data_IF_522261746328
#
_entry.id   IF_522261746328
#
_cell.length_a   1.000
_cell.length_b   1.000
_cell.length_c   1.000
_cell.angle_alpha   90.00
_cell.angle_beta   90.00
_cell.angle_gamma   90.00
#
_symmetry.space_group_name_H-M   'P 1'
#
loop_
_entity.id
_entity.type
_entity.pdbx_description
1 polymer ?
#
# COMPACT_ATOMS: atom_id res chain seq x y z
N UNK A 1 -32.20 -6.21 -75.10
CA UNK A 1 -33.24 -6.63 -74.61
C UNK A 1 -32.90 -6.62 -73.28
N UNK A 2 -33.18 -5.36 -72.98
CA UNK A 2 -34.73 -4.69 -72.78
C UNK A 2 -35.42 -4.93 -71.32
N UNK A 3 -35.20 -5.13 -69.96
CA UNK A 3 -36.15 -4.18 -69.54
C UNK A 3 -36.91 -4.66 -68.33
N UNK A 4 -37.41 -4.88 -67.23
CA UNK A 4 -37.87 -3.53 -66.77
C UNK A 4 -37.76 -3.87 -65.03
N UNK A 5 -37.50 -2.68 -64.04
CA UNK A 5 -37.85 -2.63 -62.83
C UNK A 5 -39.27 -2.38 -61.99
N UNK A 6 -39.88 -2.69 -61.13
CA UNK A 6 -40.80 -2.04 -60.16
C UNK A 6 -41.03 -2.89 -58.92
N UNK A 7 -41.14 -2.68 -57.71
CA UNK A 7 -40.73 -1.76 -56.54
C UNK A 7 -41.77 -2.35 -55.41
N UNK A 8 -41.08 -1.59 -54.27
CA UNK A 8 -41.11 -2.03 -52.84
C UNK A 8 -42.07 -2.80 -52.24
N UNK A 9 -42.28 -3.37 -51.12
CA UNK A 9 -42.60 -2.81 -49.80
C UNK A 9 -41.67 -2.96 -48.75
N UNK A 10 -41.53 -2.76 -47.53
CA UNK A 10 -40.97 -2.13 -46.43
C UNK A 10 -41.82 -2.91 -45.56
N UNK A 11 -41.75 -4.09 -44.84
CA UNK A 11 -42.42 -3.81 -43.15
C UNK A 11 -41.05 -5.01 -42.11
N UNK A 12 -41.47 -4.07 -40.80
CA UNK A 12 -40.45 -4.33 -39.87
C UNK A 12 -41.48 -4.77 -38.60
N UNK A 13 -40.80 -5.77 -37.93
CA UNK A 13 -41.02 -5.86 -36.20
C UNK A 13 -41.64 -7.12 -35.81
N UNK A 14 -40.68 -7.92 -35.08
CA UNK A 14 -41.12 -8.15 -33.75
C UNK A 14 -41.91 -8.68 -33.10
N UNK A 15 -41.74 -10.21 -32.70
CA UNK A 15 -42.63 -11.06 -31.78
C UNK A 15 -42.19 -10.45 -30.21
N UNK A 16 -42.99 -10.70 -29.24
CA UNK A 16 -44.13 -11.80 -28.65
C UNK A 16 -44.97 -11.46 -27.22
N UNK A 17 -45.67 -11.82 -27.04
CA UNK A 17 -46.64 -11.56 -26.36
C UNK A 17 -46.21 -12.09 -24.75
N UNK A 18 -46.91 -11.50 -24.20
CA UNK A 18 -48.15 -12.22 -22.94
C UNK A 18 -48.93 -11.49 -21.44
N UNK A 19 -49.81 -11.98 -21.38
CA UNK A 19 -50.43 -10.79 -19.99
C UNK A 19 -50.55 -11.02 -18.47
N UNK A 20 -50.73 -10.15 -18.16
CA UNK A 20 -51.36 -10.23 -16.47
C UNK A 20 -51.55 -11.27 -15.87
N UNK A 21 -51.16 -11.02 -14.38
CA UNK A 21 -51.93 -11.33 -13.17
C UNK A 21 -51.85 -10.53 -12.06
N UNK A 22 -52.84 -10.19 -11.20
CA UNK A 22 -53.03 -9.01 -9.96
C UNK A 22 -53.12 -10.12 -8.52
N UNK A 23 -52.44 -9.81 -7.72
CA UNK A 23 -52.63 -10.34 -6.74
C UNK A 23 -51.83 -9.30 -5.35
N UNK A 24 -51.88 -9.48 -4.19
CA UNK A 24 -52.33 -8.51 -2.78
C UNK A 24 -51.20 -8.79 -1.60
N UNK A 25 -50.72 -7.88 -0.94
CA UNK A 25 -50.13 -8.22 0.10
C UNK A 25 -48.86 -9.39 0.50
N UNK A 26 -48.06 -8.89 1.43
CA UNK A 26 -47.79 -9.34 2.72
C UNK A 26 -46.27 -9.55 3.10
N UNK A 27 -45.30 -10.09 3.16
CA UNK A 27 -44.52 -10.05 4.28
C UNK A 27 -42.64 -9.29 4.58
N UNK A 28 -42.94 -8.38 5.70
CA UNK A 28 -41.36 -8.04 5.84
C UNK A 28 -40.80 -8.97 6.48
N UNK A 29 -39.37 -9.41 6.00
CA UNK A 29 -38.43 -9.56 6.62
C UNK A 29 -37.23 -10.20 5.37
N UNK A 30 -36.22 -8.85 5.19
CA UNK A 30 -34.81 -9.57 4.55
C UNK A 30 -34.14 -8.45 5.36
N UNK A 31 -33.60 -9.07 6.58
CA UNK A 31 -32.06 -8.53 7.14
C UNK A 31 -31.16 -8.69 6.35
N UNK A 32 -31.66 -7.03 5.33
CA UNK A 32 -30.72 -6.05 4.86
C UNK A 32 -29.57 -5.57 5.98
N UNK A 33 -28.48 -6.44 5.96
CA UNK A 33 -27.25 -6.25 7.03
C UNK A 33 -27.15 -4.85 6.66
N UNK A 34 -26.65 -3.84 7.76
CA UNK A 34 -26.53 -2.58 7.56
C UNK A 34 -25.15 -2.96 6.52
N UNK A 35 -24.93 -1.67 5.10
CA UNK A 35 -23.93 -1.85 4.42
C UNK A 35 -22.65 -1.37 5.67
N UNK A 36 -21.72 -2.63 5.78
CA UNK A 36 -20.60 -2.00 6.52
C UNK A 36 -20.09 -0.65 6.26
N UNK A 37 -20.39 0.35 7.18
CA UNK A 37 -20.07 1.34 6.58
C UNK A 37 -18.19 1.70 6.45
N UNK A 38 -18.16 2.35 5.28
CA UNK A 38 -17.01 2.49 4.07
C UNK A 38 -16.02 2.34 5.12
N UNK A 39 -14.82 0.86 5.49
CA UNK A 39 -13.84 1.41 6.32
C UNK A 39 -13.20 2.31 5.50
N UNK A 40 -12.22 3.09 6.62
CA UNK A 40 -11.48 4.40 6.02
C UNK A 40 -10.48 3.76 5.50
N UNK A 41 -10.65 4.05 3.97
CA UNK A 41 -9.61 3.88 2.54
C UNK A 41 -7.95 4.22 2.66
N UNK A 42 -7.60 4.61 4.03
CA UNK A 42 -6.34 5.36 3.81
C UNK A 42 -5.48 3.73 3.36
N UNK A 43 -4.09 4.10 3.45
CA UNK A 43 -2.96 3.24 3.40
C UNK A 43 -3.53 2.66 1.94
N UNK A 44 -3.77 2.84 1.27
CA UNK A 44 -4.20 2.20 -0.45
C UNK A 44 -4.08 3.03 -1.48
N UNK A 45 -3.61 2.53 -2.44
CA UNK A 45 -3.54 3.39 -3.82
C UNK A 45 -4.32 4.35 -4.18
N UNK A 46 -5.59 4.22 -3.94
CA UNK A 46 -7.00 5.11 -4.05
C UNK A 46 -6.86 6.48 -3.59
N UNK A 47 -6.47 6.36 -2.03
CA UNK A 47 -5.98 7.67 -1.18
C UNK A 47 -4.59 7.96 -0.87
N UNK A 48 -3.76 7.08 -1.96
CA UNK A 48 -2.27 7.56 -2.28
C UNK A 48 -1.54 7.26 -1.38
N UNK A 49 -1.72 6.21 -0.77
CA UNK A 49 -1.25 5.92 1.14
C UNK A 49 -1.32 6.66 2.07
N UNK A 50 -2.25 7.43 2.09
CA UNK A 50 -2.58 8.48 3.12
C UNK A 50 -2.56 7.41 4.60
N UNK A 51 -1.85 7.68 5.68
CA UNK A 51 -1.28 7.14 6.75
C UNK A 51 -2.95 6.67 7.28
N UNK A 52 -3.18 5.83 7.98
CA UNK A 52 -4.37 5.49 9.04
C UNK A 52 -4.37 6.06 10.17
N UNK A 53 -3.26 6.08 10.78
CA UNK A 53 -3.04 6.64 12.32
C UNK A 53 -1.57 8.41 12.62
N UNK A 54 -2.22 8.41 12.88
CA UNK A 54 -1.02 10.18 13.41
C UNK A 54 0.21 9.50 13.33
N UNK A 55 1.15 10.41 13.04
CA UNK A 55 2.31 9.97 13.07
C UNK A 55 3.29 9.31 14.10
N UNK A 56 2.41 10.90 15.63
CA UNK A 56 2.85 10.31 17.21
C UNK A 56 2.57 9.06 17.70
N UNK A 57 1.07 8.52 17.06
CA UNK A 57 0.81 7.62 17.46
C UNK A 57 1.13 6.42 16.93
N UNK A 58 2.08 6.42 15.42
CA UNK A 58 2.96 5.58 14.79
C UNK A 58 4.47 5.28 15.33
N UNK A 59 4.63 6.73 15.51
CA UNK A 59 6.35 6.69 16.57
C UNK A 59 6.17 6.03 17.59
N UNK A 60 5.07 6.12 18.45
CA UNK A 60 5.13 5.34 19.78
C UNK A 60 5.23 3.81 19.64
N UNK A 61 4.56 3.16 18.87
CA UNK A 61 4.09 1.94 18.32
C UNK A 61 5.77 1.72 18.04
N UNK A 62 5.94 1.87 17.03
CA UNK A 62 7.70 1.99 16.35
C UNK A 62 8.90 1.74 17.41
N UNK A 63 8.68 2.93 18.19
CA UNK A 63 9.50 2.91 19.60
C UNK A 63 9.76 1.61 20.37
N UNK A 64 8.43 1.37 20.81
CA UNK A 64 8.32 0.16 21.52
C UNK A 64 8.74 -0.83 20.93
N UNK A 65 8.51 -1.48 19.59
CA UNK A 65 9.37 -2.37 18.92
C UNK A 65 10.48 -2.41 19.16
N UNK A 66 11.36 -1.26 18.65
CA UNK A 66 12.94 -0.81 18.78
C UNK A 66 13.34 -0.98 20.36
N UNK A 67 12.55 -0.88 21.33
CA UNK A 67 13.36 -1.57 22.38
C UNK A 67 13.10 -2.92 22.65
N UNK A 68 13.09 -3.20 22.12
CA UNK A 68 12.67 -5.25 22.07
C UNK A 68 13.96 -5.63 21.21
N UNK A 69 14.45 -5.24 19.70
CA UNK A 69 14.68 -5.19 18.90
C UNK A 69 16.08 -4.88 18.19
N UNK A 70 16.24 -3.84 18.78
CA UNK A 70 17.02 -2.61 18.26
C UNK A 70 17.76 -2.24 19.64
N UNK A 71 19.09 -1.93 19.13
CA UNK A 71 20.11 -1.38 20.51
C UNK A 71 20.05 0.07 21.10
N UNK A 72 19.68 0.85 22.20
CA UNK A 72 19.57 2.57 22.33
C UNK A 72 20.35 2.92 21.13
N UNK A 73 21.43 2.69 20.79
CA UNK A 73 22.33 4.02 20.42
C UNK A 73 21.63 3.63 18.49
N UNK A 74 20.25 3.03 18.35
CA UNK A 74 19.90 3.14 16.96
C UNK A 74 18.40 3.40 17.34
N UNK A 75 18.03 4.02 18.37
CA UNK A 75 16.58 4.59 18.89
C UNK A 75 15.99 5.82 18.15
N UNK A 76 16.90 6.58 17.88
CA UNK A 76 16.95 7.85 16.96
C UNK A 76 16.31 7.76 15.41
N UNK A 77 16.48 6.50 14.82
CA UNK A 77 15.97 6.16 13.36
C UNK A 77 14.54 4.96 14.09
N UNK A 78 13.77 5.15 14.56
CA UNK A 78 12.63 4.82 15.70
C UNK A 78 11.40 5.74 15.12
N UNK A 79 11.26 6.46 14.56
CA UNK A 79 10.83 7.46 13.74
C UNK A 79 10.35 7.63 12.68
N UNK A 80 9.05 7.39 11.92
CA UNK A 80 8.50 7.52 10.47
C UNK A 80 9.34 9.03 10.01
N UNK A 81 10.41 8.84 9.48
CA UNK A 81 10.50 10.61 8.69
C UNK A 81 10.42 10.41 7.37
N UNK A 82 9.39 11.36 6.77
CA UNK A 82 8.68 11.09 5.47
C UNK A 82 9.48 11.99 4.79
N UNK A 83 9.87 13.59 5.29
CA UNK A 83 10.84 14.07 4.34
C UNK A 83 12.17 13.48 3.75
N UNK A 84 12.59 14.16 2.43
CA UNK A 84 13.76 13.39 2.22
C UNK A 84 15.06 13.56 2.41
N UNK A 85 15.17 14.88 2.55
CA UNK A 85 16.45 16.03 3.61
C UNK A 85 16.97 15.23 4.83
N UNK A 86 15.62 15.24 5.44
CA UNK A 86 15.49 14.39 7.02
C UNK A 86 15.59 13.35 7.14
N UNK A 87 15.02 12.56 6.20
CA UNK A 87 15.90 11.48 6.07
C UNK A 87 17.39 10.68 5.46
N UNK A 88 17.58 11.37 5.02
CA UNK A 88 18.85 11.53 4.32
C UNK A 88 19.74 11.57 5.77
N UNK A 89 19.50 13.03 6.31
CA UNK A 89 20.58 12.70 7.56
C UNK A 89 20.34 11.81 8.81
N UNK A 90 19.03 11.38 9.03
CA UNK A 90 18.89 10.19 9.98
C UNK A 90 19.87 9.32 9.37
N UNK A 91 19.95 8.95 7.95
CA UNK A 91 20.19 7.49 7.40
C UNK A 91 21.89 7.61 7.77
N UNK A 92 22.76 9.47 7.76
CA UNK A 92 24.03 9.48 7.84
C UNK A 92 24.31 9.64 8.65
N UNK A 93 24.00 10.14 10.18
CA UNK A 93 23.63 9.46 11.71
C UNK A 93 24.05 8.05 11.84
N UNK A 94 22.68 7.71 10.98
CA UNK A 94 23.06 5.55 11.40
C UNK A 94 24.56 5.24 10.93
N UNK A 95 24.74 5.42 9.62
CA UNK A 95 25.94 5.34 9.20
C UNK A 95 27.10 6.03 10.22
N UNK A 96 27.12 6.84 10.71
CA UNK A 96 28.38 7.67 11.24
C UNK A 96 29.16 7.30 13.25
N UNK A 97 27.51 6.81 13.25
CA UNK A 97 27.35 6.18 15.13
C UNK A 97 27.66 4.95 15.10
N UNK A 98 27.28 4.10 16.39
CA UNK A 98 27.35 2.99 16.74
C UNK A 98 26.61 2.02 16.13
N UNK A 99 25.62 2.54 15.96
CA UNK A 99 24.25 1.73 14.96
C UNK A 99 24.70 1.00 13.98
N UNK A 100 25.16 1.65 13.06
CA UNK A 100 25.94 1.00 11.53
C UNK A 100 24.71 0.88 11.07
N UNK A 101 25.07 -0.34 9.54
CA UNK A 101 23.99 -0.59 8.54
C UNK A 101 23.54 -2.21 9.23
N UNK A 102 24.04 -3.15 10.21
CA UNK A 102 23.56 -3.88 11.12
C UNK A 102 22.46 -4.00 11.50
N UNK A 103 22.01 -3.04 12.14
CA UNK A 103 20.79 -2.73 12.46
C UNK A 103 19.70 -2.53 12.01
N UNK A 104 19.76 -1.66 10.65
CA UNK A 104 18.70 -1.19 10.10
C UNK A 104 17.66 -2.36 9.37
N UNK A 105 18.30 -3.18 9.24
CA UNK A 105 17.32 -4.99 9.11
C UNK A 105 16.20 -4.68 10.00
N UNK A 106 16.79 -4.96 11.56
CA UNK A 106 15.84 -4.56 12.42
C UNK A 106 15.10 -3.22 12.82
N UNK A 107 15.45 -2.44 12.13
CA UNK A 107 14.69 -1.04 12.37
C UNK A 107 13.78 -0.82 11.45
N UNK A 108 14.03 -1.58 9.95
CA UNK A 108 12.82 -1.72 9.03
C UNK A 108 11.74 -2.96 9.19
N UNK A 109 11.65 -3.90 9.77
CA UNK A 109 11.05 -5.03 10.51
C UNK A 109 9.86 -4.72 11.79
N UNK A 110 10.69 -3.59 12.15
CA UNK A 110 9.73 -2.77 13.58
C UNK A 110 9.08 -1.55 12.59
N UNK A 111 9.02 -1.04 11.95
CA UNK A 111 8.97 -0.04 11.24
C UNK A 111 7.47 -0.34 10.30
N UNK A 112 7.51 -1.98 9.95
CA UNK A 112 6.57 -2.25 8.90
C UNK A 112 5.96 -2.97 9.67
N UNK A 113 6.05 -3.19 11.21
CA UNK A 113 4.65 -3.82 11.81
C UNK A 113 4.37 -5.15 11.29
N UNK A 114 5.20 -6.21 10.48
CA UNK A 114 4.77 -7.36 10.05
C UNK A 114 3.42 -7.34 8.77
N UNK A 115 3.62 -6.00 8.40
CA UNK A 115 3.02 -5.68 7.09
C UNK A 115 3.67 -5.48 5.66
N UNK A 116 2.75 -6.44 4.77
CA UNK A 116 3.78 -5.90 3.06
C UNK A 116 3.22 -4.82 3.01
N UNK A 117 4.17 -4.11 2.72
CA UNK A 117 4.16 -2.66 1.96
C UNK A 117 4.60 -2.37 0.43
N UNK A 118 5.00 -3.95 -0.26
CA UNK A 118 5.37 -3.79 -1.60
C UNK A 118 4.42 -3.54 -2.78
N UNK A 119 3.37 -2.89 -2.35
CA UNK A 119 2.59 -2.33 -3.45
C UNK A 119 3.00 -0.91 -3.21
N UNK A 120 2.98 -0.02 -2.29
CA UNK A 120 3.07 1.19 -2.24
C UNK A 120 4.34 1.49 -2.18
N UNK A 121 5.60 0.82 -2.19
CA UNK A 121 6.65 1.04 -2.60
C UNK A 121 6.86 0.88 -4.18
N UNK A 122 6.17 -0.16 -4.92
CA UNK A 122 6.27 0.32 -6.32
C UNK A 122 6.00 1.24 -6.63
N UNK A 123 4.55 1.33 -6.49
CA UNK A 123 3.72 2.37 -6.85
C UNK A 123 4.74 3.87 -6.89
N UNK A 124 5.49 3.90 -5.61
CA UNK A 124 6.28 5.03 -5.64
C UNK A 124 8.28 5.00 -6.39
N UNK A 125 7.81 3.74 -7.02
CA UNK A 125 9.03 4.09 -7.47
C UNK A 125 10.33 2.89 -7.49
N UNK A 126 9.94 2.44 -5.98
CA UNK A 126 11.14 1.62 -5.50
C UNK A 126 12.15 0.81 -6.25
N UNK A 127 11.19 -0.01 -6.88
CA UNK A 127 11.64 -0.77 -8.16
C UNK A 127 11.75 -0.13 -9.23
N UNK A 128 11.88 1.00 -9.36
CA UNK A 128 12.50 1.72 -10.87
C UNK A 128 13.62 1.41 -11.69
N UNK A 129 13.77 1.53 -12.84
CA UNK A 129 14.85 0.55 -13.69
C UNK A 129 16.13 1.72 -13.77
N UNK A 130 15.73 2.89 -13.40
CA UNK A 130 16.47 3.77 -12.90
C UNK A 130 17.35 3.60 -11.66
N UNK A 131 16.88 2.91 -10.61
CA UNK A 131 17.50 2.75 -9.50
C UNK A 131 18.89 1.72 -9.46
N UNK A 132 18.85 0.83 -10.82
CA UNK A 132 19.59 -0.14 -11.37
C UNK A 132 20.12 -1.26 -10.17
N UNK A 133 19.25 -1.20 -9.01
CA UNK A 133 18.96 -2.44 -8.51
C UNK A 133 17.72 -3.31 -8.54
N UNK A 134 17.24 -3.16 -9.89
CA UNK A 134 15.70 -3.71 -10.09
C UNK A 134 14.49 -4.02 -9.02
N UNK A 135 13.92 -5.16 -8.77
CA UNK A 135 13.28 -5.08 -7.80
C UNK A 135 13.95 -5.54 -5.97
N UNK A 136 15.27 -5.23 -6.04
CA UNK A 136 16.01 -5.51 -4.74
C UNK A 136 15.29 -4.10 -3.46
N UNK A 137 15.02 -3.35 -3.69
CA UNK A 137 14.71 -3.00 -2.54
C UNK A 137 13.06 -2.87 -2.14
N UNK A 138 12.81 -3.90 -2.90
CA UNK A 138 11.10 -3.86 -2.71
C UNK A 138 11.40 -4.88 -1.66
N UNK A 139 12.37 -6.11 -1.10
CA UNK A 139 12.58 -6.82 0.24
C UNK A 139 12.58 -5.95 1.59
N UNK A 140 13.08 -4.43 1.69
CA UNK A 140 12.87 -3.37 2.60
C UNK A 140 11.03 -3.10 2.81
N UNK A 141 10.02 -3.56 2.04
CA UNK A 141 9.02 -2.67 2.16
C UNK A 141 8.19 -3.96 2.66
N UNK A 142 8.65 -5.11 2.60
CA UNK A 142 8.15 -6.87 3.61
C UNK A 142 9.14 -7.18 4.43
N UNK A 143 9.68 -6.39 5.58
CA UNK A 143 11.08 -6.88 5.68
C UNK A 143 10.81 -8.77 6.83
N UNK A 144 9.62 -8.86 6.86
CA UNK A 144 9.49 -10.19 7.64
C UNK A 144 8.61 -11.05 6.32
N UNK A 145 8.31 -11.01 5.78
CA UNK A 145 7.21 -12.05 4.33
C UNK A 145 9.28 -12.03 3.56
N UNK A 146 10.03 -11.26 3.44
CA UNK A 146 11.31 -11.29 2.40
C UNK A 146 12.71 -11.69 3.35
N UNK A 147 11.98 -12.35 5.09
CA UNK A 147 13.25 -12.48 5.83
C UNK A 147 14.24 -11.49 5.60
N UNK A 148 14.36 -10.19 5.53
CA UNK A 148 15.15 -9.13 5.19
C UNK A 148 16.36 -9.35 6.16
N UNK A 149 17.49 -10.19 5.81
CA UNK A 149 18.25 -10.05 6.49
C UNK A 149 19.29 -8.80 6.62
N UNK A 150 21.09 -9.07 6.93
CA UNK A 150 22.07 -8.20 7.06
C UNK A 150 21.73 -6.94 5.40
N UNK A 151 21.78 -6.00 6.12
CA UNK A 151 22.12 -4.99 4.40
C UNK A 151 23.33 -4.80 4.18
N UNK A 152 23.60 -4.95 3.27
CA UNK A 152 25.19 -4.43 2.48
C UNK A 152 25.34 -2.96 1.74
N UNK A 153 26.51 -3.05 1.33
CA UNK A 153 26.72 -1.91 0.52
C UNK A 153 26.38 -1.19 -0.45
N UNK A 154 25.65 -2.58 -1.64
CA UNK A 154 24.61 -2.82 -2.80
C UNK A 154 23.33 -2.01 -2.20
N UNK A 155 22.92 -2.25 -0.60
CA UNK A 155 21.39 -1.92 -0.77
C UNK A 155 21.54 0.05 -0.28
N UNK A 156 22.88 0.34 -0.31
CA UNK A 156 22.73 2.10 -0.16
C UNK A 156 21.89 2.70 -1.32
N UNK A 157 21.04 2.40 -2.20
CA UNK A 157 20.79 3.24 -3.63
C UNK A 157 18.95 2.86 -2.86
N UNK A 158 18.80 1.47 -2.37
CA UNK A 158 17.54 1.51 -1.27
C UNK A 158 17.23 2.53 -0.46
N UNK A 159 18.38 2.14 0.45
CA UNK A 159 18.67 3.28 1.74
C UNK A 159 18.47 4.68 1.76
N UNK A 160 18.97 5.33 0.18
CA UNK A 160 18.82 6.76 0.20
C UNK A 160 17.14 6.87 -0.31
N UNK A 161 16.33 5.88 -0.26
CA UNK A 161 14.93 6.55 -0.20
C UNK A 161 14.45 6.18 1.15
N UNK A 162 14.90 6.36 2.34
CA UNK A 162 14.43 5.76 3.64
C UNK A 162 13.15 6.33 3.60
N UNK A 163 13.42 7.91 3.33
CA UNK A 163 11.59 8.33 3.18
C UNK A 163 10.79 7.88 2.23
N UNK A 164 10.46 6.94 1.55
CA UNK A 164 9.72 6.41 0.66
C UNK A 164 9.26 4.85 1.60
N UNK A 165 10.39 4.37 1.81
CA UNK A 165 9.89 2.92 3.24
C UNK A 165 9.80 3.58 4.15
N UNK A 166 10.21 4.53 4.49
CA UNK A 166 8.91 4.98 6.28
C UNK A 166 7.74 5.18 5.97
N UNK A 167 7.67 6.07 4.61
CA UNK A 167 5.91 6.76 4.50
C UNK A 167 5.60 5.07 4.17
N UNK A 168 5.71 4.28 3.06
CA UNK A 168 4.87 3.22 3.50
C UNK A 168 4.79 2.80 4.26
N UNK A 169 5.75 2.30 5.09
CA UNK A 169 5.31 1.76 6.41
C UNK A 169 4.38 2.27 7.43
N UNK A 170 4.45 3.77 7.51
CA UNK A 170 3.25 4.42 7.97
C UNK A 170 2.22 4.04 7.49
N UNK A 171 1.84 3.95 6.30
CA UNK A 171 0.62 3.71 5.29
C UNK A 171 0.09 2.34 5.41
N UNK A 172 0.99 1.69 5.85
CA UNK A 172 0.44 0.19 6.14
C UNK A 172 0.03 -0.26 7.55
N UNK A 173 0.45 0.58 8.84
CA UNK A 173 -0.07 0.59 10.04
C UNK A 173 -1.62 0.76 10.40
N UNK A 174 -2.23 0.26 10.84
CA UNK A 174 -3.83 0.02 11.07
C UNK A 174 -4.04 0.34 12.48
N UNK A 175 -4.57 0.98 12.88
CA UNK A 175 -5.66 0.79 14.32
C UNK A 175 -6.18 -0.11 14.18
N UNK A 176 -5.81 -0.93 15.17
CA UNK A 176 -6.16 -1.91 16.03
C UNK A 176 -7.91 -1.77 16.66
#
# INVERSE_FOLDING_TARGET
MVSLIFLFFLIASSVSSDQNDESLSGHSDLRRAPQKADEPKCGTAEMSYQPCTSKSMANKLFLACCEQFVPPDCHFLCQYETEQEAAKKLLLQALQSNCGLKHLSAVLYCASQNRDNRQCCQDLDLNSPQLMVGSRCLRMCDPAGTQLGRLAKEDATCLYNWNVLMYCHHSGIREM
#
